data_IF_528667371415
#
_entry.id   IF_528667371415
#
_cell.length_a   1.000
_cell.length_b   1.000
_cell.length_c   1.000
_cell.angle_alpha   90.00
_cell.angle_beta   90.00
_cell.angle_gamma   90.00
#
_symmetry.space_group_name_H-M   'P 1'
#
loop_
_entity.id
_entity.type
_entity.pdbx_description
1 polymer ?
#
# COMPACT_ATOMS: atom_id res chain seq x y z
N UNK A 1 38.28 -7.23 -5.33
CA UNK A 1 36.90 -7.65 -4.62
C UNK A 1 36.03 -6.57 -4.40
N UNK A 2 35.41 -6.59 -5.82
CA UNK A 2 34.45 -5.41 -6.03
C UNK A 2 33.06 -6.04 -5.61
N UNK A 3 32.41 -5.65 -4.63
CA UNK A 3 30.87 -5.79 -3.97
C UNK A 3 30.30 -5.30 -5.44
N UNK A 4 29.42 -6.82 -5.66
CA UNK A 4 28.05 -6.46 -6.72
C UNK A 4 27.22 -5.33 -6.26
N UNK A 5 27.33 -3.98 -7.40
CA UNK A 5 26.78 -2.95 -7.24
C UNK A 5 25.35 -2.66 -7.55
N UNK A 6 24.58 -3.82 -7.85
CA UNK A 6 23.28 -4.07 -7.91
C UNK A 6 22.44 -4.41 -6.24
N UNK A 7 23.14 -5.24 -5.66
CA UNK A 7 22.68 -5.88 -4.08
C UNK A 7 22.08 -4.86 -3.53
N UNK A 8 22.82 -3.51 -3.20
CA UNK A 8 22.36 -2.23 -2.28
C UNK A 8 21.12 -1.80 -2.43
N UNK A 9 20.89 -1.56 -3.80
CA UNK A 9 19.59 -0.36 -4.28
C UNK A 9 18.74 -1.31 -4.26
N UNK A 10 18.41 -2.93 -4.36
CA UNK A 10 17.05 -3.94 -4.12
C UNK A 10 17.31 -3.77 -3.04
N UNK A 11 18.39 -4.21 -2.32
CA UNK A 11 17.77 -3.81 -0.52
C UNK A 11 17.21 -3.10 0.12
N UNK A 12 17.57 -1.68 -0.18
CA UNK A 12 17.22 -0.46 -0.16
C UNK A 12 16.05 -0.12 -0.59
N UNK A 13 15.37 -0.16 -1.59
CA UNK A 13 14.27 -0.80 -2.12
C UNK A 13 13.33 -1.37 -1.75
N UNK A 14 13.32 -2.62 -0.97
CA UNK A 14 13.10 -3.44 -0.63
C UNK A 14 12.57 -3.32 1.38
N UNK A 15 13.74 -2.50 1.67
CA UNK A 15 13.35 -1.63 2.75
C UNK A 15 11.71 -0.83 3.22
N UNK A 16 12.24 -0.18 2.04
CA UNK A 16 11.28 1.67 1.65
C UNK A 16 10.32 0.80 1.28
N UNK A 17 10.22 0.00 0.44
CA UNK A 17 8.79 -0.77 0.40
C UNK A 17 8.12 -1.29 1.68
N UNK A 18 8.99 -2.42 2.27
CA UNK A 18 8.53 -3.00 3.93
C UNK A 18 7.98 -1.74 4.54
N UNK A 19 9.00 -0.49 4.75
CA UNK A 19 8.31 0.26 5.68
C UNK A 19 6.80 0.54 5.11
N UNK A 20 6.64 1.69 4.07
CA UNK A 20 5.45 1.87 3.66
C UNK A 20 4.81 1.20 3.57
N UNK A 21 4.37 -0.47 3.36
CA UNK A 21 3.48 -1.50 3.73
C UNK A 21 3.28 -1.59 5.03
N UNK A 22 4.28 -1.54 5.75
CA UNK A 22 3.73 -1.89 7.26
C UNK A 22 2.83 -0.75 7.62
N UNK A 23 3.72 0.94 7.49
CA UNK A 23 2.71 1.59 8.00
C UNK A 23 1.41 1.79 7.30
N UNK A 24 0.95 1.61 6.03
CA UNK A 24 -0.02 1.85 5.74
C UNK A 24 -0.97 0.36 6.24
N UNK A 25 -0.47 -0.75 6.26
CA UNK A 25 -1.17 -1.98 7.52
C UNK A 25 -1.30 -1.27 8.95
N UNK A 26 -0.52 -0.88 9.46
CA UNK A 26 -0.88 -0.21 10.93
C UNK A 26 -1.67 0.96 10.69
N UNK A 27 -1.63 2.13 9.62
CA UNK A 27 -2.55 2.69 10.02
C UNK A 27 -4.20 1.95 9.52
N UNK A 28 -4.21 1.76 8.96
CA UNK A 28 -5.96 0.88 8.49
C UNK A 28 -6.33 -0.35 9.33
N UNK A 29 -5.30 -0.96 10.03
CA UNK A 29 -5.38 -1.83 10.94
C UNK A 29 -7.29 -2.15 11.19
N UNK A 30 -7.65 -1.08 12.46
CA UNK A 30 -8.99 -0.66 12.81
C UNK A 30 -9.63 -1.24 11.45
N UNK A 31 -10.05 -0.30 10.47
CA UNK A 31 -10.49 -0.18 9.88
C UNK A 31 -10.99 -1.76 9.04
N UNK A 32 -9.59 -2.54 8.81
CA UNK A 32 -9.58 -3.93 8.44
C UNK A 32 -10.28 -4.64 8.83
N UNK A 33 -10.22 -4.27 10.26
CA UNK A 33 -10.64 -5.87 11.61
C UNK A 33 -12.51 -5.21 11.13
N UNK A 34 -12.41 -4.02 11.58
CA UNK A 34 -14.37 -3.55 11.41
C UNK A 34 -14.58 -4.05 9.82
N UNK A 35 -14.00 -3.94 8.89
CA UNK A 35 -14.89 -4.44 7.40
C UNK A 35 -14.75 -6.01 7.09
N UNK A 36 -13.70 -6.75 7.87
CA UNK A 36 -13.96 -8.21 8.16
C UNK A 36 -15.11 -8.43 9.11
N UNK A 37 -15.19 -8.16 10.04
CA UNK A 37 -16.42 -8.01 11.26
C UNK A 37 -17.38 -7.77 10.22
N UNK A 38 -17.79 -6.89 9.69
CA UNK A 38 -19.13 -6.44 8.63
C UNK A 38 -19.29 -7.65 7.62
N UNK A 39 -18.00 -7.79 7.01
CA UNK A 39 -18.74 -8.84 5.67
C UNK A 39 -18.67 -10.27 6.77
N UNK A 40 -18.13 -10.64 7.57
CA UNK A 40 -18.34 -11.84 8.51
C UNK A 40 -20.09 -11.87 8.72
N UNK A 41 -20.32 -11.00 9.40
CA UNK A 41 -21.43 -10.75 10.46
C UNK A 41 -22.73 -10.64 10.13
N UNK A 42 -22.70 -9.48 8.42
CA UNK A 42 -23.51 -9.19 7.95
C UNK A 42 -24.07 -9.84 6.73
N UNK A 43 -25.15 -10.44 6.67
CA UNK A 43 -25.92 -11.34 5.29
C UNK A 43 -25.40 -10.07 4.16
N UNK A 44 -25.66 -9.15 4.12
CA UNK A 44 -26.32 -7.90 3.59
C UNK A 44 -24.59 -7.52 3.03
N UNK A 45 -23.64 -7.32 3.37
CA UNK A 45 -22.22 -7.55 3.50
C UNK A 45 -21.28 -8.50 3.13
N UNK A 46 -21.39 -9.63 3.06
CA UNK A 46 -20.95 -10.99 2.58
C UNK A 46 -20.36 -10.97 1.35
N UNK A 47 -20.84 -10.05 0.60
CA UNK A 47 -20.31 -9.85 -0.91
C UNK A 47 -18.97 -8.72 -0.88
N UNK A 48 -18.40 -8.20 0.07
CA UNK A 48 -17.65 -7.37 0.61
C UNK A 48 -16.34 -8.07 0.08
N UNK A 49 -16.25 -9.75 0.21
CA UNK A 49 -14.73 -9.73 -0.17
C UNK A 49 -14.58 -10.07 -1.77
N UNK A 50 -15.52 -9.29 -2.64
CA UNK A 50 -15.38 -9.57 -4.16
C UNK A 50 -14.43 -8.04 -3.95
N UNK A 51 -14.79 -7.15 -3.25
CA UNK A 51 -14.27 -6.01 -3.33
C UNK A 51 -12.20 -5.88 -3.84
N UNK A 52 -11.73 -6.67 -2.88
CA UNK A 52 -10.44 -6.44 -2.80
C UNK A 52 -9.97 -7.20 -4.00
N UNK A 53 -10.93 -8.62 -4.54
CA UNK A 53 -10.68 -9.46 -5.68
C UNK A 53 -10.62 -8.33 -7.00
N UNK A 54 -12.06 -7.60 -7.23
CA UNK A 54 -12.07 -6.89 -8.14
C UNK A 54 -11.39 -5.82 -8.29
N UNK A 55 -10.91 -5.10 -7.27
CA UNK A 55 -9.73 -4.15 -7.30
C UNK A 55 -8.49 -4.41 -7.67
N UNK A 56 -8.07 -5.61 -7.10
CA UNK A 56 -6.80 -6.43 -7.66
C UNK A 56 -6.87 -6.62 -9.26
N UNK A 57 -7.94 -7.32 -9.58
CA UNK A 57 -8.55 -7.93 -11.21
C UNK A 57 -8.10 -5.99 -12.21
N UNK A 58 -8.81 -5.16 -11.79
CA UNK A 58 -8.94 -3.85 -12.20
C UNK A 58 -7.23 -3.49 -12.63
N UNK A 59 -6.54 -3.65 -11.35
CA UNK A 59 -5.27 -3.20 -11.27
C UNK A 59 -4.33 -3.74 -12.31
N UNK A 60 -4.00 -5.28 -12.39
CA UNK A 60 -3.85 -6.14 -12.92
C UNK A 60 -4.15 -5.95 -14.43
N UNK A 61 -5.68 -5.41 -15.09
CA UNK A 61 -6.05 -5.27 -16.46
C UNK A 61 -5.02 -3.93 -16.67
N UNK A 62 -5.50 -3.15 -16.15
CA UNK A 62 -4.36 -1.66 -16.37
C UNK A 62 -2.92 -1.32 -16.34
N UNK A 63 -2.63 -2.94 -15.81
CA UNK A 63 -0.91 -2.97 -15.66
C UNK A 63 -0.16 -1.88 -16.57
N UNK A 64 -0.39 -2.27 -18.02
CA UNK A 64 0.43 -2.11 -19.45
C UNK A 64 0.43 -0.35 -19.44
N UNK A 65 -0.89 0.11 -18.66
CA UNK A 65 -0.52 1.58 -19.06
C UNK A 65 -0.03 2.54 -17.64
N UNK A 66 0.20 1.42 -16.45
CA UNK A 66 1.14 1.66 -15.45
C UNK A 66 2.61 1.82 -15.56
N UNK A 67 2.81 0.84 -16.99
CA UNK A 67 4.54 0.23 -17.31
C UNK A 67 4.62 1.93 -17.54
N UNK A 68 3.65 2.81 -18.65
CA UNK A 68 4.30 3.63 -19.02
C UNK A 68 4.81 4.82 -18.33
N UNK A 69 3.96 4.86 -17.43
CA UNK A 69 4.54 6.15 -16.07
C UNK A 69 5.46 6.37 -15.88
N UNK A 70 6.42 6.75 -15.91
CA UNK A 70 7.59 6.78 -15.19
C UNK A 70 7.36 7.80 -13.76
N UNK A 71 8.10 7.16 -12.44
CA UNK A 71 7.85 7.53 -11.27
C UNK A 71 9.08 8.68 -10.99
N UNK A 72 8.26 9.67 -10.80
CA UNK A 72 8.56 10.91 -10.41
C UNK A 72 8.43 11.46 -8.42
N UNK A 73 9.33 11.45 -8.23
CA UNK A 73 9.52 11.84 -7.00
C UNK A 73 8.95 13.14 -6.63
N UNK A 74 7.69 13.37 -5.84
CA UNK A 74 7.12 14.84 -5.54
C UNK A 74 7.38 15.11 -3.94
N UNK A 75 8.32 15.95 -3.48
CA UNK A 75 8.47 16.16 -1.73
C UNK A 75 7.51 17.07 -1.08
N UNK A 76 6.09 17.41 -1.53
CA UNK A 76 4.87 17.87 -1.21
C UNK A 76 4.28 16.50 -0.61
N UNK A 77 4.44 15.23 -1.40
CA UNK A 77 4.21 14.11 -0.76
C UNK A 77 4.59 13.32 0.73
N UNK A 78 5.89 13.57 0.35
CA UNK A 78 6.46 13.46 2.04
C UNK A 78 6.25 14.31 2.73
N UNK A 79 5.56 15.69 2.65
CA UNK A 79 5.26 16.82 3.93
C UNK A 79 3.88 15.93 4.14
N UNK A 80 3.13 15.85 3.26
CA UNK A 80 1.57 15.43 3.56
C UNK A 80 1.43 13.91 4.51
N UNK A 81 2.26 13.11 4.08
CA UNK A 81 2.94 11.35 5.15
C UNK A 81 2.86 11.86 6.40
N UNK A 82 4.16 12.52 6.26
CA UNK A 82 4.39 13.49 7.83
C UNK A 82 3.31 14.12 8.64
N UNK A 83 2.85 15.02 8.29
CA UNK A 83 1.40 15.22 8.36
C UNK A 83 0.49 14.33 9.23
N UNK A 84 0.05 13.53 7.75
CA UNK A 84 -0.98 12.65 8.51
C UNK A 84 -0.45 11.59 9.33
N UNK A 85 0.87 11.02 9.37
CA UNK A 85 1.16 10.43 10.51
C UNK A 85 1.36 10.95 12.07
N UNK A 86 1.50 12.40 12.09
CA UNK A 86 1.45 13.32 13.32
C UNK A 86 -0.31 13.20 14.01
N UNK A 87 -0.85 13.53 12.88
CA UNK A 87 -2.46 13.63 12.99
C UNK A 87 -2.79 12.49 13.69
N UNK A 88 -2.32 10.95 13.18
CA UNK A 88 -2.73 9.40 13.82
C UNK A 88 -1.81 9.71 14.86
N UNK A 89 -1.05 10.19 15.58
CA UNK A 89 -0.26 9.38 16.92
C UNK A 89 -0.69 10.39 17.52
N UNK A 90 -1.10 11.80 17.42
CA UNK A 90 -1.62 12.90 18.34
C UNK A 90 -2.88 13.03 18.61
#
# INVERSE_FOLDING_TARGET
MSALPGLRGHVGRALTLFVLVGALVWSYWPTLVELEWNWSTSPQYSHGYLVPLLGAGMLWWRRDGLRKVSPRTNWWGLGLLVLAGAMRLG
#
